data_IF_404507110454
#
_entry.id   IF_404507110454
#
_cell.length_a   1.000
_cell.length_b   1.000
_cell.length_c   1.000
_cell.angle_alpha   90.00
_cell.angle_beta   90.00
_cell.angle_gamma   90.00
#
_symmetry.space_group_name_H-M   'P 1'
#
loop_
_entity.id
_entity.type
_entity.pdbx_description
1 polymer ?
#
# COMPACT_ATOMS: atom_id res chain seq x y z
N UNK A 1 -1.06 -21.65 50.08
CA UNK A 1 -1.95 -20.77 49.48
C UNK A 1 -1.64 -20.36 47.74
N UNK A 2 -1.98 -21.06 46.34
CA UNK A 2 -1.60 -20.76 45.18
C UNK A 2 -2.13 -19.39 44.92
N UNK A 3 -1.49 -18.63 44.33
CA UNK A 3 -2.36 -17.44 43.35
C UNK A 3 -1.97 -17.47 42.21
N UNK A 4 -2.53 -17.82 41.69
CA UNK A 4 -3.00 -18.15 40.38
C UNK A 4 -2.40 -16.90 39.77
N UNK A 5 -1.42 -16.93 38.35
CA UNK A 5 -1.55 -15.67 37.69
C UNK A 5 -2.24 -15.41 36.41
N UNK A 6 -3.10 -14.79 36.86
CA UNK A 6 -4.33 -14.14 35.39
C UNK A 6 -3.50 -14.19 34.14
N UNK A 7 -3.70 -14.82 33.63
CA UNK A 7 -2.73 -14.53 31.80
C UNK A 7 -3.38 -13.84 31.23
N UNK A 8 -1.75 -13.42 30.59
CA UNK A 8 -1.61 -12.60 29.74
C UNK A 8 -2.68 -12.82 28.06
N UNK A 9 -3.24 -11.71 28.17
CA UNK A 9 -4.69 -12.13 26.86
C UNK A 9 -3.64 -12.23 25.54
N UNK A 10 -4.52 -12.91 24.95
CA UNK A 10 -4.32 -13.69 23.72
C UNK A 10 -3.91 -12.86 22.22
N UNK A 11 -3.23 -11.50 22.29
CA UNK A 11 -3.23 -10.67 20.95
C UNK A 11 -2.06 -11.72 19.85
N UNK A 12 -1.79 -12.32 20.13
CA UNK A 12 0.02 -12.95 19.20
C UNK A 12 -1.26 -14.00 18.03
N UNK A 13 -2.16 -14.77 18.53
CA UNK A 13 -2.41 -16.11 17.52
C UNK A 13 -3.40 -14.47 16.65
N UNK A 14 -4.40 -14.22 17.04
CA UNK A 14 -4.97 -13.26 16.24
C UNK A 14 -4.17 -12.67 15.26
N UNK A 15 -3.29 -12.15 15.33
CA UNK A 15 -2.23 -11.45 14.42
C UNK A 15 -1.74 -12.06 13.21
N UNK A 16 -1.13 -13.58 13.98
CA UNK A 16 -0.54 -13.93 13.00
C UNK A 16 -1.46 -14.67 12.22
N UNK A 17 -2.71 -15.00 12.57
CA UNK A 17 -3.85 -15.54 11.90
C UNK A 17 -4.34 -14.56 10.54
N UNK A 18 -4.45 -12.83 10.81
CA UNK A 18 -4.51 -11.78 9.85
C UNK A 18 -3.33 -11.90 9.04
N UNK A 19 -1.83 -11.87 9.62
CA UNK A 19 -0.88 -11.70 8.64
C UNK A 19 -1.04 -12.95 7.62
N UNK A 20 -1.16 -14.26 8.11
CA UNK A 20 -1.33 -15.67 7.01
C UNK A 20 -2.31 -15.01 5.99
N UNK A 21 -3.91 -14.47 6.35
CA UNK A 21 -4.59 -14.66 5.82
C UNK A 21 -4.13 -13.26 4.54
N UNK A 22 -3.90 -12.09 4.75
CA UNK A 22 -3.48 -11.27 4.15
C UNK A 22 -2.65 -11.65 3.21
N UNK A 23 -1.04 -12.15 3.75
CA UNK A 23 -0.18 -12.74 2.40
C UNK A 23 -0.70 -13.65 1.42
N UNK A 24 -1.81 -14.29 2.00
CA UNK A 24 -2.73 -15.88 1.40
C UNK A 24 -3.57 -14.73 -0.15
N UNK A 25 -4.27 -13.55 0.03
CA UNK A 25 -4.81 -12.74 -0.58
C UNK A 25 -3.45 -12.38 -1.83
N UNK A 26 -2.17 -11.84 -1.30
CA UNK A 26 -1.40 -11.52 -2.34
C UNK A 26 -0.83 -12.15 -2.88
N UNK A 27 -0.50 -13.36 -2.48
CA UNK A 27 -0.03 -14.57 -3.11
C UNK A 27 -1.07 -14.71 -4.44
N UNK A 28 -2.53 -15.04 -3.96
CA UNK A 28 -3.65 -15.20 -4.98
C UNK A 28 -3.69 -13.80 -5.85
N UNK A 29 -3.86 -12.79 -5.86
CA UNK A 29 -4.03 -12.02 -6.41
C UNK A 29 -2.70 -12.29 -7.19
N UNK A 30 -1.10 -11.99 -6.88
CA UNK A 30 0.15 -12.07 -8.05
C UNK A 30 -0.04 -13.50 -8.73
N UNK A 31 -0.69 -14.78 -8.48
CA UNK A 31 -0.68 -16.03 -9.13
C UNK A 31 -1.77 -15.64 -10.38
N UNK A 32 -2.82 -15.44 -9.91
CA UNK A 32 -4.23 -16.09 -10.55
C UNK A 32 -4.98 -14.27 -10.88
N UNK A 33 -4.50 -13.20 -10.68
CA UNK A 33 -5.73 -12.28 -10.88
C UNK A 33 -6.58 -12.29 -9.81
N UNK A 34 -7.17 -10.82 -9.69
CA UNK A 34 -7.77 -10.38 -8.86
C UNK A 34 -9.21 -11.07 -9.40
N UNK A 35 -10.27 -11.25 -8.82
CA UNK A 35 -11.59 -12.02 -9.44
C UNK A 35 -11.77 -13.54 -9.64
N UNK A 36 -10.16 -14.19 -9.62
CA UNK A 36 -9.93 -15.59 -9.91
C UNK A 36 -9.51 -16.53 -8.81
N UNK A 37 -10.07 -16.29 -7.66
CA UNK A 37 -10.21 -16.88 -6.18
C UNK A 37 -11.46 -16.34 -5.12
N UNK A 38 -11.42 -17.87 -4.39
CA UNK A 38 -12.92 -17.64 -3.22
C UNK A 38 -12.23 -17.33 -2.12
N UNK A 39 -12.57 -16.86 -1.21
CA UNK A 39 -12.74 -17.18 0.30
C UNK A 39 -12.12 -18.48 0.39
N UNK A 40 -12.70 -19.48 0.23
CA UNK A 40 -12.04 -20.96 0.33
C UNK A 40 -10.47 -21.06 0.21
N UNK A 41 -10.47 -20.35 -0.93
CA UNK A 41 -9.13 -20.48 -1.45
C UNK A 41 -8.21 -19.76 -0.60
N UNK A 42 -8.60 -18.50 0.29
CA UNK A 42 -8.11 -17.67 0.59
C UNK A 42 -7.81 -18.43 1.80
N UNK A 43 -8.46 -19.25 3.06
CA UNK A 43 -8.29 -19.88 4.12
C UNK A 43 -7.91 -21.50 3.99
N UNK A 44 -8.09 -22.08 2.54
CA UNK A 44 -6.75 -23.17 2.32
C UNK A 44 -5.53 -22.43 2.29
N UNK A 45 -5.14 -21.46 1.23
CA UNK A 45 -3.95 -21.37 1.52
C UNK A 45 -3.59 -20.60 2.71
N UNK A 46 -4.03 -20.01 3.80
CA UNK A 46 -3.59 -19.24 4.95
C UNK A 46 -3.59 -20.73 5.93
N UNK A 47 -4.14 -21.47 6.03
CA UNK A 47 -4.40 -22.74 6.77
C UNK A 47 -5.42 -22.51 7.99
N UNK A 48 -6.53 -21.43 7.54
CA UNK A 48 -7.67 -21.46 8.42
C UNK A 48 -9.04 -21.63 7.84
N UNK A 49 -9.90 -22.40 8.62
CA UNK A 49 -11.02 -22.39 8.36
C UNK A 49 -11.65 -21.06 7.70
N UNK A 50 -12.74 -21.40 6.63
CA UNK A 50 -13.40 -20.30 5.88
C UNK A 50 -14.50 -19.40 7.04
N UNK A 51 -14.84 -20.09 8.17
CA UNK A 51 -15.57 -19.72 9.04
C UNK A 51 -15.07 -18.70 9.94
N UNK A 52 -13.44 -18.42 10.16
CA UNK A 52 -13.01 -17.69 10.92
C UNK A 52 -12.58 -16.51 9.81
N UNK A 53 -12.67 -16.63 8.32
CA UNK A 53 -12.61 -15.48 7.72
C UNK A 53 -13.97 -14.46 7.34
N UNK A 54 -14.65 -15.57 7.27
CA UNK A 54 -16.45 -14.55 7.54
C UNK A 54 -16.56 -14.09 8.60
N UNK A 55 -16.19 -14.88 9.37
CA UNK A 55 -16.02 -14.09 11.35
C UNK A 55 -15.77 -12.78 10.98
N UNK A 56 -14.34 -12.72 11.03
CA UNK A 56 -13.66 -11.41 10.88
C UNK A 56 -13.64 -10.47 9.97
N UNK A 57 -14.17 -10.99 8.77
CA UNK A 57 -14.26 -9.49 7.77
C UNK A 57 -15.54 -9.97 7.36
N UNK A 58 -16.51 -10.59 7.48
CA UNK A 58 -18.20 -10.67 6.96
C UNK A 58 -17.85 -11.10 5.28
N UNK A 59 -17.27 -10.41 4.56
CA UNK A 59 -17.01 -10.70 3.05
C UNK A 59 -15.92 -10.46 2.53
N UNK A 60 -15.76 -10.60 1.03
CA UNK A 60 -14.24 -11.07 0.42
C UNK A 60 -13.87 -9.68 0.48
N UNK A 61 -14.75 -8.21 -0.01
CA UNK A 61 -14.76 -6.85 -0.15
C UNK A 61 -13.95 -6.49 1.40
N UNK A 62 -14.56 -6.85 2.01
CA UNK A 62 -13.80 -6.03 3.43
C UNK A 62 -12.63 -6.62 4.23
N UNK A 63 -12.24 -8.00 3.70
CA UNK A 63 -10.82 -8.48 3.98
C UNK A 63 -9.89 -7.67 2.52
N UNK A 64 -10.31 -7.68 1.62
CA UNK A 64 -9.43 -6.94 0.63
C UNK A 64 -9.15 -5.42 1.12
N UNK A 65 -10.14 -5.18 1.22
CA UNK A 65 -9.83 -3.16 2.11
C UNK A 65 -9.11 -3.37 2.89
N UNK A 66 -9.11 -4.57 4.08
CA UNK A 66 -7.91 -4.40 5.09
C UNK A 66 -6.39 -5.27 4.84
N UNK A 67 -6.34 -5.81 3.72
CA UNK A 67 -5.10 -5.98 3.15
C UNK A 67 -4.76 -4.80 2.59
N UNK A 68 -5.39 -4.03 2.30
CA UNK A 68 -5.13 -2.65 1.45
C UNK A 68 -4.33 -1.86 2.88
N UNK A 69 -5.10 -1.67 3.60
CA UNK A 69 -5.34 -0.40 4.72
C UNK A 69 -4.29 -0.51 5.34
N UNK A 70 -4.03 -2.23 5.75
CA UNK A 70 -2.66 -2.97 6.62
C UNK A 70 -1.39 -2.52 5.59
N UNK A 71 -1.51 -2.68 4.46
CA UNK A 71 -0.21 -2.26 3.82
C UNK A 71 -0.13 -0.34 3.91
N UNK A 72 -0.87 -0.06 3.73
CA UNK A 72 -0.62 1.86 4.22
C UNK A 72 -0.47 1.95 5.05
N UNK A 73 -0.67 1.00 6.36
CA UNK A 73 -0.19 1.64 7.60
C UNK A 73 1.21 1.10 7.68
N UNK A 74 1.66 0.15 7.05
CA UNK A 74 3.06 -0.25 7.35
C UNK A 74 4.03 1.14 6.89
N UNK A 75 3.51 2.24 6.99
CA UNK A 75 4.41 3.27 6.71
C UNK A 75 5.78 3.63 7.32
N UNK A 76 7.20 3.79 6.40
CA UNK A 76 8.07 4.26 6.47
C UNK A 76 7.69 6.01 6.77
N UNK A 77 8.23 6.81 7.72
CA UNK A 77 8.46 7.62 7.24
C UNK A 77 8.96 8.68 6.30
N UNK A 78 8.15 9.51 6.00
CA UNK A 78 8.60 9.91 4.34
C UNK A 78 9.90 10.50 4.66
N UNK A 79 10.69 10.78 3.47
CA UNK A 79 12.19 11.57 3.70
C UNK A 79 12.21 12.53 4.15
N UNK A 80 13.31 12.42 4.91
CA UNK A 80 13.76 13.76 5.07
C UNK A 80 15.49 14.29 4.99
N UNK A 81 15.68 14.14 3.45
CA UNK A 81 17.03 14.76 3.34
C UNK A 81 17.87 15.45 3.46
N UNK A 82 17.03 17.17 3.72
CA UNK A 82 17.45 18.33 3.60
C UNK A 82 16.82 18.80 2.68
N UNK A 83 16.44 18.12 1.51
CA UNK A 83 16.20 19.09 0.33
C UNK A 83 15.23 18.24 -0.54
N UNK A 84 14.15 18.96 -1.14
CA UNK A 84 13.02 18.94 -1.68
C UNK A 84 13.68 17.56 -2.95
N UNK A 85 14.15 17.93 -3.60
CA UNK A 85 15.02 17.13 -4.06
C UNK A 85 15.70 15.94 -3.95
N UNK A 86 16.25 15.49 -3.08
CA UNK A 86 16.74 14.51 -2.61
C UNK A 86 15.60 14.31 -1.55
N UNK A 87 14.15 14.80 -1.19
CA UNK A 87 13.27 13.76 -0.56
C UNK A 87 12.48 13.13 -1.72
N UNK A 88 12.03 13.35 -2.90
CA UNK A 88 11.25 13.28 -4.16
C UNK A 88 12.32 11.95 -4.18
N UNK A 89 13.43 12.29 -4.71
CA UNK A 89 14.22 10.73 -5.49
C UNK A 89 14.18 10.12 -4.53
N UNK A 90 14.09 10.02 -3.12
CA UNK A 90 14.68 8.92 -2.38
C UNK A 90 12.60 8.39 -2.12
N UNK A 91 11.40 8.99 -2.17
CA UNK A 91 10.48 8.86 -2.38
C UNK A 91 10.03 8.16 -3.37
N UNK A 92 10.44 8.27 -4.68
CA UNK A 92 10.32 7.98 -6.46
C UNK A 92 11.25 6.39 -6.30
N UNK A 93 12.36 6.40 -5.72
CA UNK A 93 13.36 5.18 -5.22
C UNK A 93 12.35 3.58 -4.46
N UNK A 94 11.43 4.30 -2.82
CA UNK A 94 10.60 3.80 -1.98
C UNK A 94 9.86 2.98 -2.96
N UNK A 95 9.30 4.36 -3.70
CA UNK A 95 7.79 3.25 -4.16
C UNK A 95 7.96 2.52 -5.37
N UNK A 96 9.09 2.86 -6.12
CA UNK A 96 9.33 1.99 -7.44
C UNK A 96 10.21 0.67 -6.97
N UNK A 97 10.62 0.47 -5.55
CA UNK A 97 11.32 -0.56 -5.42
C UNK A 97 9.70 -1.59 -4.22
N UNK A 98 8.60 -0.65 -3.79
CA UNK A 98 8.01 -1.38 -3.47
C UNK A 98 6.77 -1.70 -4.73
N UNK A 99 6.67 -1.58 -5.69
CA UNK A 99 5.67 -1.56 -6.38
C UNK A 99 6.32 -2.92 -7.17
N UNK A 100 7.54 -2.69 -7.58
CA UNK A 100 8.36 -3.98 -8.04
C UNK A 100 8.78 -5.25 -7.38
N UNK A 101 8.63 -4.93 -5.98
CA UNK A 101 8.39 -6.24 -4.96
C UNK A 101 7.48 -7.47 -5.52
N UNK A 102 8.12 -8.22 -4.28
CA UNK A 102 7.14 -9.73 -4.64
C UNK A 102 5.61 -9.57 -4.75
N UNK A 103 5.06 -8.16 -3.75
CA UNK A 103 4.04 -8.32 -3.27
C UNK A 103 3.34 -6.83 -4.40
N UNK A 104 4.22 -5.75 -4.73
CA UNK A 104 3.79 -4.79 -5.25
C UNK A 104 2.65 -4.63 -6.25
N UNK A 105 2.78 -5.20 -7.16
CA UNK A 105 2.04 -5.34 -8.69
C UNK A 105 0.65 -6.15 -8.06
N UNK A 106 0.56 -6.97 -6.86
CA UNK A 106 -0.63 -7.46 -6.91
C UNK A 106 -1.33 -6.25 -5.98
N UNK A 107 -0.86 -5.50 -5.26
CA UNK A 107 -1.67 -4.59 -4.04
C UNK A 107 -1.83 -3.25 -5.40
N UNK A 108 -1.15 -3.15 -6.10
CA UNK A 108 -1.77 -1.93 -7.08
C UNK A 108 -2.88 -2.59 -8.41
N UNK A 109 -2.94 -3.50 -8.51
CA UNK A 109 -4.14 -4.05 -9.09
C UNK A 109 -5.53 -4.66 -8.23
N UNK A 110 -4.50 -5.03 -7.11
CA UNK A 110 -6.08 -4.95 -5.86
C UNK A 110 -6.54 -3.47 -6.15
N UNK A 111 -5.97 -2.61 -5.89
CA UNK A 111 -6.71 -1.04 -5.41
C UNK A 111 -7.09 -0.91 -6.70
N UNK A 112 -6.89 -0.91 -8.14
CA UNK A 112 -7.53 -0.32 -8.71
C UNK A 112 -8.93 -1.28 -8.87
N UNK A 113 -8.67 -2.25 -8.85
CA UNK A 113 -10.07 -3.24 -9.10
C UNK A 113 -11.16 -2.86 -7.67
N UNK A 114 -10.29 -2.53 -6.50
CA UNK A 114 -11.31 -2.49 -5.18
C UNK A 114 -11.75 -0.42 -5.38
N UNK A 115 -11.44 0.02 -6.30
CA UNK A 115 -11.35 1.85 -6.72
C UNK A 115 -12.79 1.56 -7.35
N UNK A 116 -13.17 0.43 -8.06
CA UNK A 116 -14.15 -0.02 -9.39
C UNK A 116 -15.22 -0.05 -8.78
N UNK A 117 -15.81 -0.68 -7.21
CA UNK A 117 -16.81 -1.44 -6.88
C UNK A 117 -17.92 -0.82 -5.84
N UNK A 118 -18.75 -0.56 -6.03
CA UNK A 118 -20.09 0.41 -5.29
C UNK A 118 -18.97 1.09 -4.45
N UNK A 119 -20.36 1.65 -3.14
CA UNK A 119 -19.41 2.82 -2.41
C UNK A 119 -18.45 2.04 -1.63
N UNK A 120 -18.11 1.00 -1.03
CA UNK A 120 -17.50 0.89 -0.15
C UNK A 120 -16.06 0.74 -0.95
N UNK A 121 -15.63 0.26 -1.85
CA UNK A 121 -14.40 0.45 -2.94
C UNK A 121 -14.29 2.05 -3.09
N UNK A 122 -14.69 2.67 -3.35
CA UNK A 122 -14.54 4.05 -3.90
C UNK A 122 -14.57 4.94 -2.19
N UNK A 123 -14.86 4.98 -0.61
CA UNK A 123 -15.20 5.47 0.51
C UNK A 123 -13.40 4.70 0.12
N UNK A 124 -13.02 3.23 -0.14
CA UNK A 124 -11.68 3.13 0.73
C UNK A 124 -10.39 3.37 -0.34
N UNK A 125 -10.81 4.53 -1.39
CA UNK A 125 -9.86 4.69 -2.42
C UNK A 125 -9.75 6.02 -2.48
N UNK A 126 -10.53 6.70 -1.68
CA UNK A 126 -10.79 7.86 -0.62
C UNK A 126 -10.07 7.97 0.07
N UNK A 127 -9.99 7.23 1.11
CA UNK A 127 -9.27 7.40 2.17
C UNK A 127 -7.76 7.01 1.80
N UNK A 128 -7.54 6.10 0.95
CA UNK A 128 -6.11 5.90 0.45
C UNK A 128 -5.36 7.14 -0.15
N UNK A 129 -6.25 7.84 -0.86
CA UNK A 129 -5.71 9.00 -1.69
C UNK A 129 -5.67 10.21 -0.35
N UNK A 130 -6.59 10.23 0.43
CA UNK A 130 -6.13 10.81 1.45
C UNK A 130 -5.29 11.09 2.38
N UNK A 131 -5.17 9.61 2.64
CA UNK A 131 -3.80 9.64 3.39
C UNK A 131 -1.87 9.70 2.30
N UNK A 132 -2.47 9.26 1.27
CA UNK A 132 -0.95 9.58 0.44
C UNK A 132 -0.87 11.02 0.76
N UNK A 133 -2.25 11.87 0.29
CA UNK A 133 -1.86 13.17 0.30
C UNK A 133 -1.71 14.02 1.61
N UNK A 134 -2.04 13.46 2.41
CA UNK A 134 -1.33 13.54 3.86
C UNK A 134 -0.06 13.37 4.24
N UNK A 135 0.87 12.51 3.66
CA UNK A 135 2.36 12.08 3.97
C UNK A 135 2.84 12.84 2.95
N UNK A 136 3.06 13.25 1.88
CA UNK A 136 3.51 13.58 0.80
C UNK A 136 3.07 15.33 1.23
N UNK A 137 2.02 16.05 1.74
CA UNK A 137 1.96 17.41 2.05
C UNK A 137 2.60 17.47 3.59
N UNK A 138 3.05 16.44 4.35
CA UNK A 138 3.83 16.82 5.65
C UNK A 138 5.46 17.14 5.01
N UNK A 139 5.91 15.87 3.83
CA UNK A 139 7.26 16.49 3.17
C UNK A 139 7.01 17.35 2.73
N UNK A 140 6.41 18.02 2.17
CA UNK A 140 6.14 19.32 1.38
C UNK A 140 5.89 20.40 2.26
N UNK A 141 5.45 20.62 3.05
CA UNK A 141 5.66 21.21 4.05
C UNK A 141 6.50 21.57 4.62
N UNK A 142 7.63 20.55 5.10
CA UNK A 142 9.16 20.66 5.36
C UNK A 142 10.04 21.25 4.64
N UNK A 143 9.53 21.00 3.38
CA UNK A 143 10.70 21.96 1.91
C UNK A 143 10.20 23.18 2.19
N UNK A 144 8.70 23.68 2.68
CA UNK A 144 8.20 25.06 2.53
C UNK A 144 9.36 25.98 3.44
N UNK A 145 8.99 24.98 5.20
CA UNK A 145 9.66 25.83 6.32
C UNK A 145 11.23 25.84 5.99
N UNK A 146 11.62 25.34 4.97
CA UNK A 146 12.90 25.47 4.56
C UNK A 146 13.00 26.55 3.44
N UNK A 147 12.19 27.51 2.95
CA UNK A 147 12.56 28.27 1.93
C UNK A 147 12.72 27.72 0.57
N UNK A 148 12.40 26.65 0.53
CA UNK A 148 12.51 25.88 -0.77
C UNK A 148 10.70 26.58 -1.58
N UNK A 149 10.29 26.00 -3.15
CA UNK A 149 9.16 26.18 -3.17
C UNK A 149 8.79 24.71 -4.12
N UNK A 150 7.63 24.31 -3.20
CA UNK A 150 7.71 22.92 -3.23
C UNK A 150 5.94 22.72 -4.02
N UNK A 151 6.27 21.93 -5.38
CA UNK A 151 5.00 21.47 -6.07
C UNK A 151 3.61 21.08 -4.72
N UNK A 152 2.49 21.59 -5.46
CA UNK A 152 1.17 20.49 -4.50
C UNK A 152 1.64 18.81 -4.30
N UNK A 153 0.93 18.30 -3.77
CA UNK A 153 0.80 17.01 -3.46
C UNK A 153 0.52 16.19 -4.38
N UNK A 154 -0.98 17.09 -5.24
CA UNK A 154 -1.48 16.68 -6.61
C UNK A 154 -0.62 16.28 -7.59
N UNK A 155 0.03 17.27 -7.73
CA UNK A 155 1.41 17.36 -8.89
C UNK A 155 2.16 15.92 -8.40
N UNK A 156 2.86 16.10 -7.62
CA UNK A 156 3.80 14.74 -6.95
C UNK A 156 3.42 13.68 -7.41
N UNK A 157 1.85 13.53 -7.25
CA UNK A 157 0.61 12.30 -7.75
C UNK A 157 0.86 12.01 -8.92
N UNK A 158 0.41 13.39 -9.84
CA UNK A 158 0.26 13.21 -11.47
C UNK A 158 2.10 12.90 -11.96
N UNK A 159 2.96 13.71 -11.22
CA UNK A 159 4.13 13.73 -12.32
C UNK A 159 5.00 12.55 -11.81
N UNK A 160 4.94 12.22 -10.42
CA UNK A 160 5.80 10.88 -9.74
C UNK A 160 5.35 9.67 -10.13
N UNK A 161 4.40 9.59 -9.41
CA UNK A 161 3.58 8.14 -9.00
C UNK A 161 2.55 7.68 -9.93
N UNK A 162 1.80 8.70 -10.68
CA UNK A 162 1.40 8.00 -11.79
C UNK A 162 2.02 7.09 -13.15
N UNK A 163 3.54 7.92 -13.32
CA UNK A 163 4.41 7.34 -14.50
C UNK A 163 4.86 6.08 -13.78
N UNK A 164 5.39 6.02 -12.84
CA UNK A 164 5.68 4.61 -12.08
C UNK A 164 4.82 3.25 -12.11
N UNK A 165 3.62 3.85 -11.80
CA UNK A 165 2.43 2.95 -11.79
C UNK A 165 2.02 2.46 -12.98
N UNK A 166 1.84 3.41 -13.98
CA UNK A 166 2.22 2.87 -15.17
C UNK A 166 3.01 2.18 -15.99
N UNK A 167 4.21 2.40 -15.64
CA UNK A 167 5.05 1.28 -16.34
C UNK A 167 5.32 -0.25 -15.72
N UNK A 168 4.87 -0.35 -14.45
CA UNK A 168 4.64 -1.58 -13.94
C UNK A 168 3.20 -1.84 -14.31
N UNK A 169 2.23 -1.28 -14.49
CA UNK A 169 0.88 -2.01 -14.80
C UNK A 169 0.87 -2.46 -15.83
N UNK A 170 1.53 -1.72 -17.28
CA UNK A 170 1.76 -2.08 -18.58
C UNK A 170 2.89 -2.53 -19.05
N UNK A 171 3.83 -2.73 -18.47
CA UNK A 171 5.42 -3.43 -18.77
C UNK A 171 5.98 -2.23 -19.39
N UNK A 172 5.69 -0.51 -19.58
CA UNK A 172 6.41 0.70 -20.15
C UNK A 172 7.64 0.78 -20.08
N UNK A 173 8.36 -0.09 -19.98
CA UNK A 173 9.82 0.30 -19.14
C UNK A 173 10.27 -0.24 -18.24
N UNK A 174 11.47 0.00 -17.85
CA UNK A 174 12.14 -0.38 -16.32
C UNK A 174 12.47 0.81 -15.53
N UNK A 175 12.11 1.26 -14.36
CA UNK A 175 12.29 1.89 -13.01
C UNK A 175 13.65 2.09 -12.68
N UNK A 176 14.32 2.62 -13.57
CA UNK A 176 15.85 3.22 -13.30
C UNK A 176 15.98 4.05 -12.25
N UNK A 177 16.79 4.07 -12.25
CA UNK A 177 17.13 5.71 -11.32
C UNK A 177 17.44 6.88 -12.24
N UNK A 178 18.03 6.62 -13.22
CA UNK A 178 17.72 7.87 -13.96
C UNK A 178 16.43 8.26 -14.77
N UNK A 179 15.65 7.20 -14.60
CA UNK A 179 14.31 7.54 -15.10
C UNK A 179 13.29 8.10 -13.87
N UNK A 180 13.72 7.89 -12.47
CA UNK A 180 13.29 7.94 -11.56
C UNK A 180 13.55 9.55 -11.36
N UNK A 181 15.09 10.11 -11.23
CA UNK A 181 15.36 11.12 -11.26
C UNK A 181 15.12 12.07 -11.85
N UNK A 182 14.88 11.71 -13.68
CA UNK A 182 14.39 12.31 -14.67
C UNK A 182 13.02 12.95 -14.30
N UNK A 183 12.26 11.93 -13.95
CA UNK A 183 10.75 12.46 -13.00
C UNK A 183 10.77 13.69 -12.70
N UNK A 184 11.54 13.90 -11.16
CA UNK A 184 11.71 14.84 -10.03
C UNK A 184 12.37 15.67 -11.42
N UNK A 185 13.64 15.90 -11.57
CA UNK A 185 13.70 16.97 -12.44
C UNK A 185 12.59 17.27 -13.38
N UNK A 186 11.93 16.94 -13.89
CA UNK A 186 10.59 17.57 -14.73
C UNK A 186 9.78 18.47 -13.49
N UNK A 187 9.61 17.80 -13.00
CA UNK A 187 8.32 18.26 -11.81
C UNK A 187 9.12 19.58 -10.55
N UNK A 188 10.60 19.67 -10.91
CA UNK A 188 11.20 20.85 -10.17
C UNK A 188 11.69 22.25 -11.45
N UNK A 189 11.32 21.64 -12.10
CA UNK A 189 11.95 22.96 -13.48
C UNK A 189 10.61 23.76 -13.82
#
# INVERSE_FOLDING_TARGET
MEEQERGRRPGGRSARVRAAVHQAVTDLVSERGYGNFTVGDIAARAGVADTSVYRRWGNLQALLGDVLLTRLNAQAPMPDTGSLAGDLRTYAAIVAREVTGPDGLALVRLTIALSGEGQQGLQARDELLADRTRQLQAMLDRARDRGEDPPDALEVLDHLLAPIYMRVLFGAGPLTPDYLDGLVDRLLA
#
